data_IF_349021227352
#
_entry.id   IF_349021227352
#
_cell.length_a   1.000
_cell.length_b   1.000
_cell.length_c   1.000
_cell.angle_alpha   90.00
_cell.angle_beta   90.00
_cell.angle_gamma   90.00
#
_symmetry.space_group_name_H-M   'P 1'
#
loop_
_entity.id
_entity.type
_entity.pdbx_description
1 polymer ?
#
# COMPACT_ATOMS: atom_id res chain seq x y z
N UNK A 1 -20.47 0.06 -82.30
CA UNK A 1 -20.68 1.69 -82.12
C UNK A 1 -20.29 2.25 -80.63
N UNK A 2 -19.68 3.44 -80.97
CA UNK A 2 -19.36 4.46 -79.88
C UNK A 2 -19.44 4.43 -78.84
N UNK A 3 -18.01 4.84 -78.10
CA UNK A 3 -17.50 5.34 -77.79
C UNK A 3 -18.09 6.47 -76.13
N UNK A 4 -17.16 6.85 -75.49
CA UNK A 4 -15.98 7.10 -75.22
C UNK A 4 -16.17 7.69 -73.70
N UNK A 5 -15.47 7.98 -73.04
CA UNK A 5 -14.51 8.88 -72.75
C UNK A 5 -13.52 9.05 -71.34
N UNK A 6 -12.71 8.49 -71.05
CA UNK A 6 -11.65 9.35 -69.94
C UNK A 6 -12.25 10.62 -69.53
N UNK A 7 -12.31 10.41 -68.61
CA UNK A 7 -11.69 12.04 -67.97
C UNK A 7 -10.87 11.99 -66.88
N UNK A 8 -9.42 12.30 -67.34
CA UNK A 8 -8.28 12.68 -66.66
C UNK A 8 -8.67 14.07 -65.76
N UNK A 9 -8.51 14.65 -64.75
CA UNK A 9 -8.15 15.62 -64.07
C UNK A 9 -7.94 15.29 -62.93
N UNK A 10 -6.57 15.55 -62.87
CA UNK A 10 -5.86 16.35 -62.32
C UNK A 10 -5.82 16.72 -60.45
N UNK A 11 -5.26 16.09 -59.83
CA UNK A 11 -4.13 16.65 -58.81
C UNK A 11 -3.84 18.14 -58.77
N UNK A 12 -4.80 18.46 -57.29
CA UNK A 12 -4.30 19.56 -56.98
C UNK A 12 -3.41 19.34 -55.68
N UNK A 13 -2.30 19.19 -55.22
CA UNK A 13 -1.73 19.17 -54.13
C UNK A 13 -1.91 20.53 -53.55
N UNK A 14 -2.51 20.59 -52.51
CA UNK A 14 -2.59 21.52 -51.33
C UNK A 14 -1.94 20.54 -50.40
N UNK A 15 -0.72 21.66 -50.22
CA UNK A 15 0.52 21.42 -48.99
C UNK A 15 -0.04 22.55 -47.68
N UNK A 16 -1.13 22.15 -47.22
CA UNK A 16 -1.37 23.21 -46.10
C UNK A 16 -0.38 22.48 -45.03
N UNK A 17 0.32 23.58 -44.68
CA UNK A 17 1.07 23.02 -44.12
C UNK A 17 0.89 23.61 -42.34
N UNK A 18 -0.05 23.14 -42.13
CA UNK A 18 -0.88 23.03 -40.24
C UNK A 18 0.10 23.45 -39.44
N UNK A 19 0.95 24.39 -38.97
CA UNK A 19 1.60 24.58 -37.70
C UNK A 19 0.78 23.96 -36.77
N UNK A 20 0.68 23.02 -36.31
CA UNK A 20 0.34 22.33 -35.26
C UNK A 20 1.15 23.32 -33.58
N UNK A 21 1.16 24.17 -33.63
CA UNK A 21 1.02 24.78 -32.13
C UNK A 21 1.52 23.41 -31.26
N UNK A 22 2.97 22.99 -31.24
CA UNK A 22 2.60 22.02 -29.75
C UNK A 22 2.48 22.74 -28.28
N UNK A 23 1.37 22.40 -27.83
CA UNK A 23 0.79 22.38 -26.21
C UNK A 23 1.68 21.15 -26.20
N UNK A 24 2.77 21.52 -25.27
CA UNK A 24 3.43 20.87 -24.81
C UNK A 24 2.65 20.56 -23.79
N UNK A 25 2.29 19.01 -23.84
CA UNK A 25 1.45 18.60 -22.92
C UNK A 25 2.06 18.54 -21.23
N UNK A 26 1.24 19.44 -20.24
CA UNK A 26 2.04 19.38 -19.16
C UNK A 26 1.15 18.29 -18.62
N UNK A 27 2.42 17.01 -18.85
CA UNK A 27 2.33 15.96 -18.13
C UNK A 27 2.02 16.05 -16.67
N UNK A 28 0.65 16.41 -16.20
CA UNK A 28 0.61 15.98 -14.90
C UNK A 28 1.55 14.89 -14.43
N UNK A 29 2.67 15.72 -13.75
CA UNK A 29 3.18 14.67 -12.77
C UNK A 29 2.56 13.77 -11.74
N UNK A 30 1.75 12.73 -11.96
CA UNK A 30 1.06 12.15 -11.20
C UNK A 30 1.70 12.41 -9.49
N UNK A 31 0.51 12.41 -8.46
CA UNK A 31 1.27 12.40 -7.53
C UNK A 31 2.20 11.39 -7.24
N UNK A 32 3.09 11.38 -6.62
CA UNK A 32 3.98 10.44 -6.11
C UNK A 32 3.40 9.01 -5.95
N UNK A 33 3.24 7.98 -6.45
CA UNK A 33 2.90 6.37 -6.21
C UNK A 33 3.53 6.21 -5.15
N UNK A 34 3.05 6.35 -4.08
CA UNK A 34 3.82 6.54 -2.63
C UNK A 34 3.69 4.86 -2.57
N UNK A 35 4.23 4.32 -2.34
CA UNK A 35 4.41 2.87 -1.59
C UNK A 35 4.02 2.70 -0.57
N UNK A 36 2.74 1.89 -0.51
CA UNK A 36 2.29 1.27 0.72
C UNK A 36 2.61 0.22 1.61
N UNK A 37 2.78 0.62 2.57
CA UNK A 37 3.08 -0.88 3.66
C UNK A 37 1.97 -1.70 4.26
N UNK A 38 1.85 -2.68 3.92
CA UNK A 38 0.62 -3.44 4.79
C UNK A 38 1.06 -3.88 5.97
N UNK A 39 0.32 -3.57 6.78
CA UNK A 39 1.21 -3.91 8.44
C UNK A 39 -0.31 -5.07 8.81
N UNK A 40 0.32 -6.12 8.72
CA UNK A 40 -1.35 -6.68 9.66
C UNK A 40 -1.20 -6.94 11.34
N UNK A 41 -1.62 -6.69 12.19
CA UNK A 41 -1.82 -6.98 13.62
C UNK A 41 -3.45 -7.39 14.04
N UNK A 42 -3.21 -7.78 15.13
CA UNK A 42 -5.17 -7.97 15.79
C UNK A 42 -5.99 -7.43 16.07
N UNK A 43 -5.31 -6.29 16.49
CA UNK A 43 -6.01 -4.71 16.84
C UNK A 43 -7.07 -5.36 18.39
N UNK A 44 -6.76 -6.45 19.02
CA UNK A 44 -7.38 -6.69 20.44
C UNK A 44 -6.34 -6.53 21.36
N UNK A 45 -5.13 -6.71 21.25
CA UNK A 45 -4.09 -6.73 22.70
C UNK A 45 -3.23 -5.49 22.88
N UNK A 46 -4.16 -4.74 24.05
CA UNK A 46 -3.61 -3.66 24.89
C UNK A 46 -2.58 -3.59 25.74
N UNK A 47 -1.50 -3.18 25.80
CA UNK A 47 -1.16 -1.84 25.49
C UNK A 47 -0.49 -2.18 23.97
N UNK A 48 -0.47 -3.16 23.38
CA UNK A 48 0.36 -3.22 22.00
C UNK A 48 -0.48 -2.79 20.66
N UNK A 49 -1.33 -3.09 20.88
CA UNK A 49 -2.37 -3.06 19.59
C UNK A 49 -3.57 -2.88 19.98
N UNK A 50 -4.87 -1.85 19.92
CA UNK A 50 -6.43 -2.23 19.78
C UNK A 50 -7.09 -1.31 18.95
N UNK A 51 -8.32 -2.16 18.85
CA UNK A 51 -9.50 -0.50 18.60
C UNK A 51 -10.22 0.37 19.19
N UNK A 52 -10.10 1.22 18.78
CA UNK A 52 -10.63 2.47 18.68
C UNK A 52 -11.61 3.39 17.82
N UNK A 53 -12.48 4.07 18.41
CA UNK A 53 -13.91 4.11 17.50
C UNK A 53 -13.09 5.83 16.78
N UNK A 54 -12.32 6.21 16.98
CA UNK A 54 -11.76 7.91 16.10
C UNK A 54 -9.65 7.79 16.33
N UNK A 55 -9.48 8.89 15.88
CA UNK A 55 -8.38 8.79 15.23
C UNK A 55 -7.17 9.63 16.22
N UNK A 56 -7.94 9.62 17.51
CA UNK A 56 -7.56 10.34 18.80
C UNK A 56 -5.75 9.96 18.77
N UNK A 57 -5.09 10.37 19.46
CA UNK A 57 -4.06 9.76 20.04
C UNK A 57 -2.73 9.83 18.59
N UNK A 58 -3.51 9.65 17.40
CA UNK A 58 -2.30 9.61 15.94
C UNK A 58 -2.52 8.07 15.76
N UNK A 59 -3.93 7.80 16.54
CA UNK A 59 -4.87 6.06 15.91
C UNK A 59 -4.77 6.28 14.08
N UNK A 60 -4.57 4.62 13.70
CA UNK A 60 -4.84 4.70 12.08
C UNK A 60 -5.39 4.08 11.71
N UNK A 61 -6.50 4.65 10.79
CA UNK A 61 -7.37 3.92 10.42
C UNK A 61 -7.26 2.10 10.03
N UNK A 62 -8.10 1.28 10.24
CA UNK A 62 -8.13 -0.17 9.77
C UNK A 62 -8.61 -0.28 8.73
N UNK A 63 -7.97 -0.75 8.07
CA UNK A 63 -8.48 -1.42 6.37
C UNK A 63 -9.70 -1.81 6.74
N UNK A 64 -10.68 -1.10 5.79
CA UNK A 64 -11.90 -1.83 5.09
C UNK A 64 -13.19 -1.67 6.57
N UNK A 65 -12.53 -0.77 7.48
CA UNK A 65 -13.42 -0.52 8.65
C UNK A 65 -13.72 1.05 9.08
N UNK A 66 -14.05 1.31 10.07
CA UNK A 66 -14.56 2.51 10.39
C UNK A 66 -13.48 3.15 11.36
N UNK A 67 -13.29 1.67 12.19
CA UNK A 67 -12.55 1.83 13.28
C UNK A 67 -10.71 2.36 13.40
N UNK A 68 -10.60 2.35 14.09
CA UNK A 68 -9.33 2.87 14.08
C UNK A 68 -8.20 2.30 14.86
N UNK A 69 -6.85 1.57 14.54
CA UNK A 69 -5.62 1.26 15.52
C UNK A 69 -5.11 1.66 16.45
N UNK A 70 -4.89 1.72 17.53
CA UNK A 70 -3.84 2.27 18.24
C UNK A 70 -3.08 1.58 19.31
N UNK A 71 -1.64 1.85 19.78
CA UNK A 71 -0.62 1.58 20.66
C UNK A 71 0.42 1.35 20.07
N UNK A 72 1.21 0.82 20.96
CA UNK A 72 2.76 0.27 20.56
C UNK A 72 3.18 -0.02 19.70
N UNK A 73 2.48 -0.78 19.23
CA UNK A 73 2.73 -1.65 17.54
C UNK A 73 2.44 -0.61 16.50
N UNK A 74 1.31 -0.35 16.75
CA UNK A 74 0.56 0.96 15.69
C UNK A 74 1.72 2.14 15.89
N UNK A 75 2.48 2.44 16.87
CA UNK A 75 3.27 3.61 16.72
C UNK A 75 4.51 3.19 16.03
N UNK A 76 5.11 2.07 16.45
CA UNK A 76 6.47 0.96 15.36
C UNK A 76 6.07 1.04 13.97
N UNK A 77 4.65 0.36 13.50
CA UNK A 77 4.72 0.71 12.37
C UNK A 77 4.42 2.07 11.41
N UNK A 78 4.05 3.09 12.43
CA UNK A 78 3.85 4.05 11.51
C UNK A 78 5.09 4.71 11.61
N UNK A 79 6.17 4.66 12.16
CA UNK A 79 7.56 5.07 12.08
C UNK A 79 8.54 4.73 10.94
N UNK A 80 8.37 3.69 10.94
CA UNK A 80 8.58 2.62 9.81
C UNK A 80 8.33 3.07 8.31
N UNK A 81 7.00 3.01 8.45
CA UNK A 81 6.21 3.40 7.20
C UNK A 81 6.96 4.96 6.56
N UNK A 82 7.01 5.87 8.11
CA UNK A 82 7.16 7.03 7.78
C UNK A 82 8.89 7.30 7.24
N UNK A 83 9.83 6.36 7.90
CA UNK A 83 11.22 6.32 7.66
C UNK A 83 11.61 6.14 5.93
N UNK A 84 10.84 4.70 5.63
CA UNK A 84 10.45 4.36 4.22
C UNK A 84 10.01 5.72 3.39
N UNK A 85 9.25 6.18 3.66
CA UNK A 85 8.58 7.45 2.31
C UNK A 85 6.88 6.66 2.09
N UNK A 86 6.44 5.61 3.18
CA UNK A 86 5.91 4.37 2.39
C UNK A 86 4.38 4.83 3.11
N UNK A 87 3.30 4.91 2.54
CA UNK A 87 2.00 5.19 3.70
C UNK A 87 1.44 3.69 4.33
N UNK A 88 0.97 3.84 5.33
CA UNK A 88 0.76 2.83 6.63
C UNK A 88 -1.14 2.49 6.05
N UNK A 89 -0.96 1.22 5.47
CA UNK A 89 -2.08 0.02 5.94
C UNK A 89 -2.18 -0.59 6.94
N UNK A 90 -2.81 -0.44 8.19
CA UNK A 90 -3.69 -1.73 8.77
C UNK A 90 -4.18 -2.92 8.57
N UNK A 91 -3.75 -3.82 8.71
CA UNK A 91 -4.90 -4.84 7.82
C UNK A 91 -5.42 -5.56 9.22
N UNK A 92 -6.04 -6.01 9.92
CA UNK A 92 -6.68 -6.47 11.56
C UNK A 92 -7.20 -7.57 10.49
N UNK A 93 -6.38 -8.79 11.52
CA UNK A 93 -6.53 -10.29 11.44
C UNK A 93 -6.77 -11.19 12.55
N UNK A 94 -7.47 -12.20 12.43
CA UNK A 94 -7.19 -13.08 13.70
C UNK A 94 -5.89 -13.60 14.17
N UNK A 95 -5.83 -13.80 15.44
CA UNK A 95 -4.18 -14.37 15.54
C UNK A 95 -3.56 -15.13 14.85
N UNK A 96 -4.49 -16.20 14.04
CA UNK A 96 -3.84 -17.63 13.61
C UNK A 96 -3.43 -17.10 12.17
N UNK A 97 -4.03 -15.86 11.44
CA UNK A 97 -4.19 -15.50 10.54
C UNK A 97 -3.00 -14.72 10.18
N UNK A 98 -2.10 -13.99 10.85
CA UNK A 98 -1.05 -13.63 10.63
C UNK A 98 0.04 -13.84 9.91
N UNK A 99 0.29 -14.91 10.61
CA UNK A 99 1.65 -15.92 9.76
C UNK A 99 1.56 -16.23 8.59
N UNK A 100 0.19 -16.70 7.94
CA UNK A 100 -0.27 -17.29 7.31
C UNK A 100 -0.70 -15.78 5.83
N UNK A 101 -0.72 -14.42 6.40
CA UNK A 101 -0.74 -13.52 5.39
C UNK A 101 0.08 -13.18 4.91
N UNK A 102 1.35 -12.93 5.56
CA UNK A 102 2.77 -12.71 5.15
C UNK A 102 3.56 -13.75 4.09
N UNK A 103 2.81 -15.06 4.44
CA UNK A 103 3.42 -16.16 3.63
C UNK A 103 2.88 -16.00 2.42
N UNK A 104 1.49 -15.65 2.26
CA UNK A 104 1.19 -15.37 1.05
C UNK A 104 1.11 -14.34 0.18
N UNK A 105 1.54 -13.13 0.78
CA UNK A 105 1.99 -12.03 0.28
C UNK A 105 1.09 -11.01 0.65
N UNK A 106 -0.31 -11.32 1.06
CA UNK A 106 -1.57 -10.39 1.53
C UNK A 106 -0.85 -9.10 2.43
N UNK A 107 0.12 -9.42 3.73
CA UNK A 107 0.59 -7.88 4.10
C UNK A 107 2.56 -8.17 3.85
N UNK A 108 2.71 -7.22 4.06
CA UNK A 108 4.52 -7.31 3.72
C UNK A 108 5.21 -7.20 5.06
N UNK A 109 3.85 -7.59 6.27
CA UNK A 109 4.80 -7.66 7.28
C UNK A 109 3.74 -8.02 8.50
N UNK A 110 3.88 -8.32 9.70
CA UNK A 110 3.59 -8.25 10.92
C UNK A 110 3.65 -7.52 12.18
N UNK A 111 3.44 -6.44 12.69
CA UNK A 111 3.79 -6.13 13.89
C UNK A 111 2.53 -6.28 15.27
N UNK A 112 2.73 -7.17 16.03
CA UNK A 112 1.58 -7.67 17.01
C UNK A 112 1.66 -8.48 18.31
N UNK A 113 3.34 -7.66 18.88
CA UNK A 113 3.56 -7.92 20.05
C UNK A 113 3.76 -9.48 19.77
N UNK A 114 4.27 -10.52 18.76
CA UNK A 114 4.50 -11.54 18.69
C UNK A 114 5.92 -12.02 18.85
N UNK A 115 5.86 -13.19 19.69
CA UNK A 115 6.93 -13.70 20.40
C UNK A 115 7.85 -14.56 19.05
N UNK A 116 8.89 -14.04 19.06
CA UNK A 116 10.25 -15.12 18.22
C UNK A 116 10.08 -16.26 19.01
N UNK A 117 9.82 -17.26 18.16
CA UNK A 117 9.78 -18.62 18.78
C UNK A 117 10.33 -19.84 17.67
N UNK A 118 11.19 -20.95 17.84
CA UNK A 118 11.40 -21.71 16.95
C UNK A 118 10.55 -22.34 15.75
N UNK A 119 9.62 -22.36 16.20
CA UNK A 119 8.27 -23.22 15.09
C UNK A 119 7.77 -21.71 14.40
N UNK A 120 8.04 -20.83 14.72
CA UNK A 120 7.50 -19.38 13.58
C UNK A 120 8.43 -18.76 12.89
N UNK A 121 9.89 -19.36 13.47
CA UNK A 121 11.28 -19.24 12.75
C UNK A 121 11.16 -19.93 11.39
N UNK A 122 10.32 -20.89 11.51
CA UNK A 122 10.51 -21.86 10.83
C UNK A 122 9.60 -21.54 9.37
N UNK A 123 8.88 -20.73 9.49
CA UNK A 123 7.86 -20.88 8.70
C UNK A 123 7.91 -19.08 7.91
N UNK A 124 8.25 -18.23 8.94
CA UNK A 124 8.57 -16.50 8.75
C UNK A 124 9.90 -15.88 9.14
N UNK A 125 10.20 -15.17 8.82
CA UNK A 125 11.68 -14.02 9.09
C UNK A 125 11.07 -13.50 10.28
N UNK A 126 12.24 -13.07 11.53
CA UNK A 126 11.91 -12.06 12.28
C UNK A 126 12.90 -11.09 12.23
N UNK A 127 12.86 -9.59 12.55
CA UNK A 127 13.61 -8.20 12.73
C UNK A 127 14.42 -8.79 14.02
N UNK A 128 15.59 -7.93 14.74
CA UNK A 128 15.77 -7.61 15.87
C UNK A 128 14.44 -7.44 16.31
N UNK A 129 14.55 -7.79 18.15
CA UNK A 129 12.91 -7.51 18.56
C UNK A 129 13.43 -6.34 18.78
N UNK A 130 11.78 -5.27 18.50
CA UNK A 130 11.47 -3.93 19.26
C UNK A 130 11.22 -3.98 20.71
N UNK A 131 11.05 -4.76 21.08
CA UNK A 131 10.61 -5.12 22.88
C UNK A 131 11.08 -6.17 23.77
N UNK A 132 11.46 -5.87 24.46
CA UNK A 132 11.47 -7.09 25.46
C UNK A 132 10.69 -6.90 26.63
N UNK A 133 9.79 -8.36 26.63
CA UNK A 133 9.18 -8.64 27.84
C UNK A 133 9.75 -9.63 28.98
N UNK A 134 8.87 -10.41 30.12
CA UNK A 134 9.15 -10.89 30.89
C UNK A 134 7.94 -11.33 31.44
N UNK A 135 7.83 -12.66 30.99
CA UNK A 135 6.70 -13.58 31.67
C UNK A 135 6.76 -13.95 33.48
N UNK A 136 6.22 -13.28 33.88
CA UNK A 136 6.03 -14.23 35.50
C UNK A 136 4.82 -14.46 35.76
N UNK A 137 4.88 -15.47 36.65
CA UNK A 137 3.94 -15.75 37.07
C UNK A 137 3.74 -15.54 38.96
N UNK A 138 2.51 -15.20 38.90
CA UNK A 138 2.01 -14.94 40.56
C UNK A 138 1.82 -15.56 41.25
#
# INVERSE_FOLDING_TARGET
>A
MRKSKMWRMLTVAAVAASMTCGIAGVQSVSADDKKTLKVAMECGYAPYNWTQPDDSNGAVQISGSSDYAYGYDVMMAKKIADELGYDLEIVKLDWDSLVPAVQSGQVDCVIAGQSITKERQQMVDFTDPYYYASIITL
#
